data_IF_138997262166
#
_entry.id   IF_138997262166
#
_cell.length_a   1.000
_cell.length_b   1.000
_cell.length_c   1.000
_cell.angle_alpha   90.00
_cell.angle_beta   90.00
_cell.angle_gamma   90.00
#
_symmetry.space_group_name_H-M   'P 1'
#
loop_
_entity.id
_entity.type
_entity.pdbx_description
1 polymer ?
#
# COMPACT_ATOMS: atom_id res chain seq x y z
N UNK A 1 10.81 15.76 -22.25
CA UNK A 1 10.54 16.91 -22.95
C UNK A 1 9.29 16.57 -24.39
N UNK A 2 8.40 17.02 -24.68
CA UNK A 2 7.41 16.83 -25.64
C UNK A 2 6.77 17.81 -26.17
N UNK A 3 7.53 17.88 -27.82
CA UNK A 3 6.96 19.15 -28.40
C UNK A 3 5.92 19.71 -28.44
N UNK A 4 4.89 18.58 -28.56
CA UNK A 4 3.70 18.46 -29.16
C UNK A 4 2.48 18.88 -27.79
N UNK A 5 3.48 19.45 -26.58
CA UNK A 5 2.54 19.11 -25.55
C UNK A 5 1.75 18.40 -25.19
N UNK A 6 1.29 17.18 -25.79
CA UNK A 6 0.53 16.33 -25.46
C UNK A 6 0.71 14.89 -24.38
N UNK A 7 0.27 14.75 -23.35
CA UNK A 7 0.41 14.37 -22.01
C UNK A 7 -0.68 13.18 -21.98
N UNK A 8 -0.30 11.92 -21.61
CA UNK A 8 -1.48 11.21 -20.63
C UNK A 8 -0.60 11.03 -19.07
N UNK A 9 -1.09 11.64 -18.38
CA UNK A 9 -0.84 11.62 -17.02
C UNK A 9 -1.36 10.87 -16.23
N UNK A 10 -0.86 9.60 -15.27
CA UNK A 10 -1.78 8.78 -14.07
C UNK A 10 -0.78 9.10 -13.26
N UNK A 11 -1.36 8.91 -11.68
CA UNK A 11 -1.00 8.89 -10.92
C UNK A 11 -1.74 9.30 -9.47
N UNK A 12 -2.01 9.68 -8.50
CA UNK A 12 -2.66 9.04 -7.27
C UNK A 12 -1.96 10.58 -6.38
N UNK A 13 -2.47 11.42 -6.01
CA UNK A 13 -1.90 12.55 -4.83
C UNK A 13 -1.84 11.49 -3.32
N UNK A 14 -2.68 10.47 -3.02
CA UNK A 14 -2.62 10.14 -2.13
C UNK A 14 -0.96 9.57 -2.01
N UNK A 15 -0.42 9.13 -2.99
CA UNK A 15 0.12 8.14 -3.09
C UNK A 15 1.75 8.43 -3.42
N UNK A 16 1.85 10.29 -3.21
CA UNK A 16 2.93 11.38 -3.08
C UNK A 16 3.81 11.50 -1.94
N UNK A 17 4.52 10.32 -1.43
CA UNK A 17 5.69 10.56 -0.02
C UNK A 17 5.60 11.95 0.29
N UNK A 18 6.07 13.05 -0.88
CA UNK A 18 7.19 13.65 -0.81
C UNK A 18 6.15 14.74 -0.78
N UNK A 19 4.57 14.92 -1.05
CA UNK A 19 3.25 15.57 -0.84
C UNK A 19 3.57 16.51 -2.17
N UNK A 20 1.83 16.18 -2.37
CA UNK A 20 1.34 17.12 -4.00
C UNK A 20 0.16 17.68 -2.68
N UNK A 21 0.35 18.67 -2.52
CA UNK A 21 -0.84 19.64 -2.22
C UNK A 21 -1.37 20.14 -3.06
N UNK A 22 -1.14 20.63 -4.56
CA UNK A 22 -1.88 21.47 -5.25
C UNK A 22 -2.42 20.56 -6.53
N UNK A 23 -3.76 20.84 -6.61
CA UNK A 23 -4.29 20.12 -8.11
C UNK A 23 -3.76 19.74 -8.88
N UNK A 24 -4.28 18.41 -10.09
CA UNK A 24 -3.43 18.11 -10.80
C UNK A 24 -3.89 19.59 -11.91
N UNK A 25 -4.68 20.03 -12.16
CA UNK A 25 -4.94 21.13 -13.33
C UNK A 25 -4.23 22.05 -12.67
N UNK A 26 -3.71 23.08 -11.46
CA UNK A 26 -2.22 23.97 -11.30
C UNK A 26 -1.55 23.41 -11.14
N UNK A 27 -0.93 22.37 -11.34
CA UNK A 27 0.24 21.64 -11.14
C UNK A 27 0.54 21.72 -12.70
N UNK A 28 -0.50 21.35 -13.43
CA UNK A 28 -0.18 20.85 -15.14
C UNK A 28 0.01 22.35 -15.76
N UNK A 29 -0.75 23.33 -15.28
CA UNK A 29 -1.22 24.65 -15.82
C UNK A 29 0.30 25.58 -15.65
N UNK A 30 1.42 24.97 -14.33
CA UNK A 30 2.56 25.61 -14.07
C UNK A 30 3.64 25.00 -15.00
N UNK A 31 3.37 23.87 -15.36
CA UNK A 31 4.39 22.98 -16.13
C UNK A 31 3.85 23.43 -17.79
N UNK A 32 3.45 24.17 -18.08
CA UNK A 32 2.97 25.01 -19.49
C UNK A 32 2.01 24.58 -20.56
N UNK A 33 1.25 23.85 -19.69
CA UNK A 33 0.08 22.95 -20.31
C UNK A 33 -1.19 23.18 -20.24
N UNK A 34 -2.27 24.16 -21.02
CA UNK A 34 -3.41 24.86 -21.43
C UNK A 34 -4.55 24.15 -21.20
N UNK A 35 -4.21 23.15 -21.88
CA UNK A 35 -5.75 22.00 -22.36
C UNK A 35 -5.70 20.90 -21.63
N UNK A 36 -6.46 21.31 -20.12
CA UNK A 36 -6.27 20.28 -19.41
C UNK A 36 -7.89 19.47 -18.81
N UNK A 37 -7.76 18.54 -19.30
CA UNK A 37 -8.92 17.55 -19.11
C UNK A 37 -8.48 16.50 -17.53
N UNK A 38 -9.27 16.07 -16.54
CA UNK A 38 -8.93 15.05 -15.28
C UNK A 38 -10.15 14.31 -15.53
N UNK A 39 -9.44 13.10 -15.50
CA UNK A 39 -11.49 12.22 -15.17
C UNK A 39 -9.80 11.35 -13.79
N UNK A 40 -11.12 10.84 -13.05
CA UNK A 40 -11.15 10.21 -12.14
C UNK A 40 -11.56 8.75 -11.62
N UNK A 41 -10.69 7.80 -11.77
CA UNK A 41 -10.79 6.73 -11.33
C UNK A 41 -10.91 6.17 -10.04
N UNK A 42 -12.18 6.12 -9.72
CA UNK A 42 -13.15 5.83 -8.03
C UNK A 42 -13.78 4.21 -7.85
N UNK A 43 -13.29 3.80 -8.34
CA UNK A 43 -13.62 1.97 -8.35
C UNK A 43 -12.25 1.31 -8.21
N UNK A 44 -12.12 0.43 -7.21
CA UNK A 44 -11.25 0.14 -6.61
C UNK A 44 -11.66 -1.81 -7.09
N UNK A 45 -11.05 -2.57 -8.22
CA UNK A 45 -11.34 -4.19 -8.19
C UNK A 45 -9.99 -5.09 -7.75
N UNK A 46 -8.66 -4.07 -7.01
CA UNK A 46 -7.56 -4.99 -6.90
C UNK A 46 -7.87 -5.47 -5.57
N UNK A 47 -7.52 -4.29 -4.49
CA UNK A 47 -7.51 -4.34 -2.81
C UNK A 47 -9.09 -4.57 -2.38
N UNK A 48 -9.45 -5.53 -2.08
CA UNK A 48 -10.48 -5.92 -1.49
C UNK A 48 -10.88 -4.72 -0.29
N UNK A 49 -12.69 -4.80 -0.60
CA UNK A 49 -13.22 -3.81 1.02
C UNK A 49 -12.33 -3.63 1.99
N UNK A 50 -12.15 -4.94 3.01
CA UNK A 50 -11.73 -4.94 3.89
C UNK A 50 -10.42 -4.32 4.18
N UNK A 51 -9.44 -4.21 3.75
CA UNK A 51 -8.40 -3.80 3.44
C UNK A 51 -8.68 -2.15 3.30
N UNK A 52 -9.44 -1.81 2.46
CA UNK A 52 -9.45 -0.60 2.31
C UNK A 52 -10.01 0.14 3.04
N UNK A 53 -11.16 0.00 4.55
CA UNK A 53 -11.58 -0.07 5.40
C UNK A 53 -10.86 0.14 6.43
N UNK A 54 -9.80 -0.64 6.55
CA UNK A 54 -8.33 -0.29 7.24
C UNK A 54 -7.05 0.79 6.74
N UNK A 55 -7.84 1.03 5.35
CA UNK A 55 -5.80 1.82 4.81
C UNK A 55 -6.86 3.45 4.86
N UNK A 56 -8.02 3.42 4.74
CA UNK A 56 -9.17 4.45 4.84
C UNK A 56 -8.94 5.66 5.62
N UNK A 57 -8.73 5.27 6.48
CA UNK A 57 -8.48 5.93 8.04
C UNK A 57 -7.26 6.81 8.16
N UNK A 58 -6.55 6.11 7.89
CA UNK A 58 -4.91 6.19 7.87
C UNK A 58 -4.35 7.73 6.74
N UNK A 59 -4.83 6.92 5.70
CA UNK A 59 -4.59 8.34 4.80
C UNK A 59 -5.46 9.85 4.97
N UNK A 60 -6.91 9.63 5.37
CA UNK A 60 -7.35 10.80 5.38
C UNK A 60 -7.19 11.61 6.93
N UNK A 61 -6.51 10.97 7.66
CA UNK A 61 -6.04 11.46 8.95
C UNK A 61 -5.06 12.95 8.79
N UNK A 62 -4.43 12.59 7.78
CA UNK A 62 -3.40 13.80 6.98
C UNK A 62 -3.76 14.45 5.56
N UNK A 63 -4.64 13.85 4.80
CA UNK A 63 -5.06 14.16 3.43
C UNK A 63 -6.66 13.74 3.55
N UNK A 64 -7.06 14.99 4.20
CA UNK A 64 -8.95 14.97 3.88
C UNK A 64 -9.50 14.88 2.84
N UNK A 65 -8.75 15.54 1.60
CA UNK A 65 -9.23 15.32 0.07
C UNK A 65 -8.66 14.46 -0.59
N UNK A 66 -7.73 12.88 -0.01
CA UNK A 66 -7.83 12.01 -0.40
C UNK A 66 -8.56 11.24 -1.50
N UNK A 67 -8.36 11.11 -2.92
CA UNK A 67 -9.50 10.60 -3.46
C UNK A 67 -9.30 8.65 -3.33
N UNK A 68 -10.06 8.69 -2.25
CA UNK A 68 -9.66 6.72 -2.03
C UNK A 68 -10.90 6.20 -2.88
N UNK A 69 -10.48 5.15 -3.70
CA UNK A 69 -11.09 4.70 -4.51
C UNK A 69 -12.30 3.33 -3.61
N UNK A 70 -13.25 3.82 -4.11
CA UNK A 70 -14.69 2.83 -3.49
C UNK A 70 -14.08 1.16 -4.10
N UNK A 71 -13.78 0.42 -3.46
CA UNK A 71 -13.78 -1.26 -3.44
C UNK A 71 -15.12 -2.04 -4.00
N UNK A 72 -15.32 -2.28 -4.90
CA UNK A 72 -16.47 -3.30 -5.75
C UNK A 72 -16.02 -5.01 -5.01
N UNK A 73 -15.49 -5.49 -4.78
CA UNK A 73 -14.52 -6.86 -4.30
C UNK A 73 -14.24 -6.69 -3.31
N UNK A 74 -15.18 -8.17 -2.69
CA UNK A 74 -15.15 -8.55 -0.90
C UNK A 74 -14.64 -9.49 -1.17
N UNK A 75 -12.98 -9.34 -0.06
CA UNK A 75 -12.23 -10.46 0.35
C UNK A 75 -12.96 -11.71 0.63
N UNK A 76 -13.50 -11.20 1.82
CA UNK A 76 -14.03 -12.55 2.68
C UNK A 76 -13.37 -12.54 4.09
N UNK A 77 -12.11 -12.45 3.58
CA UNK A 77 -10.92 -12.27 5.03
C UNK A 77 -10.96 -10.93 5.73
N UNK A 78 -11.12 -10.79 6.71
CA UNK A 78 -11.15 -9.83 7.48
C UNK A 78 -9.70 -9.17 7.70
N UNK A 79 -9.12 -7.60 7.88
CA UNK A 79 -7.95 -7.79 8.55
C UNK A 79 -7.33 -8.60 9.71
N UNK A 80 -6.45 -8.48 9.99
CA UNK A 80 -6.07 -9.58 11.43
C UNK A 80 -4.78 -8.38 11.69
N UNK A 81 -4.95 -8.65 13.24
CA UNK A 81 -4.12 -8.13 14.48
C UNK A 81 -3.70 -8.69 15.09
N UNK A 82 -2.11 -8.71 15.17
CA UNK A 82 -1.72 -9.70 16.30
C UNK A 82 0.08 -9.11 16.86
N UNK A 83 0.64 -10.47 17.28
CA UNK A 83 1.85 -10.05 17.69
C UNK A 83 2.96 -10.14 16.56
N UNK A 84 3.97 -9.64 16.59
CA UNK A 84 5.35 -9.78 15.60
C UNK A 84 5.85 -11.52 16.17
N UNK A 85 5.69 -11.68 16.98
CA UNK A 85 5.79 -13.35 17.19
C UNK A 85 5.31 -14.11 16.56
N UNK A 86 4.30 -13.83 15.84
CA UNK A 86 2.76 -14.70 15.70
C UNK A 86 3.11 -14.64 13.78
N UNK A 87 4.75 -13.69 13.52
CA UNK A 87 4.60 -14.03 11.79
C UNK A 87 4.97 -15.28 10.95
N UNK A 88 5.67 -16.16 12.07
CA UNK A 88 6.18 -17.25 11.12
C UNK A 88 5.14 -17.87 10.81
N UNK A 89 3.83 -18.57 12.00
CA UNK A 89 2.88 -18.91 12.45
C UNK A 89 1.71 -18.35 11.39
N UNK A 90 1.79 -17.27 10.93
CA UNK A 90 1.00 -16.27 9.72
C UNK A 90 1.51 -17.21 8.58
N UNK A 91 2.58 -16.84 8.16
CA UNK A 91 3.20 -17.17 6.90
C UNK A 91 2.98 -18.60 6.54
N UNK A 92 3.10 -19.30 7.55
CA UNK A 92 3.38 -21.09 7.53
C UNK A 92 1.48 -21.20 7.12
N UNK A 93 0.50 -20.81 8.02
CA UNK A 93 -0.96 -20.94 8.12
C UNK A 93 -1.39 -20.97 6.36
N UNK A 94 -0.87 -19.47 6.03
CA UNK A 94 -1.63 -18.73 4.88
C UNK A 94 -0.51 -19.31 3.54
N UNK A 95 0.47 -19.76 3.45
CA UNK A 95 1.37 -20.44 2.54
C UNK A 95 1.00 -22.08 2.19
N UNK A 96 0.52 -22.74 3.46
CA UNK A 96 -0.25 -24.08 3.18
C UNK A 96 -1.91 -24.00 2.63
N UNK A 97 -2.25 -23.06 3.10
CA UNK A 97 -3.39 -22.43 2.18
C UNK A 97 -3.81 -22.67 1.07
N UNK A 98 -2.53 -21.71 0.59
CA UNK A 98 -2.97 -20.79 -0.98
C UNK A 98 -1.68 -20.93 -1.37
N UNK A 99 -1.57 -22.49 -2.14
CA UNK A 99 -0.20 -23.33 -3.13
C UNK A 99 0.59 -22.23 -3.82
N UNK A 100 -0.21 -21.17 -4.54
CA UNK A 100 0.08 -20.15 -5.67
C UNK A 100 0.11 -19.30 -5.19
N UNK A 101 -0.12 -18.67 -4.02
CA UNK A 101 -0.04 -17.30 -3.38
C UNK A 101 1.11 -16.89 -3.17
N UNK A 102 1.73 -15.11 -3.37
CA UNK A 102 2.58 -14.94 -2.82
C UNK A 102 2.28 -13.39 -1.72
N UNK A 103 3.04 -13.57 -0.85
CA UNK A 103 2.92 -12.88 0.48
C UNK A 103 4.16 -11.89 0.56
N UNK A 104 4.06 -10.63 1.24
CA UNK A 104 5.00 -9.86 1.35
C UNK A 104 4.97 -9.47 2.86
N UNK A 105 5.88 -9.59 3.44
CA UNK A 105 6.30 -8.67 4.66
C UNK A 105 6.89 -7.33 4.48
N UNK A 106 6.11 -5.88 5.19
CA UNK A 106 6.59 -4.83 4.71
C UNK A 106 7.07 -4.47 6.05
N UNK A 107 8.50 -3.79 6.88
CA UNK A 107 8.55 -3.25 8.02
C UNK A 107 9.15 -4.19 8.72
N UNK A 108 9.88 -5.14 8.10
CA UNK A 108 10.79 -6.13 8.88
C UNK A 108 12.16 -5.62 8.96
N UNK A 109 12.56 -4.54 8.39
CA UNK A 109 14.36 -4.15 8.46
C UNK A 109 14.09 -3.88 9.89
N UNK A 110 14.57 -4.39 10.52
CA UNK A 110 14.96 -4.28 12.42
C UNK A 110 14.49 -5.55 12.77
N UNK A 111 13.84 -6.48 12.96
CA UNK A 111 13.61 -7.23 13.74
C UNK A 111 14.23 -8.60 13.56
N UNK A 112 15.21 -8.76 14.14
CA UNK A 112 16.26 -9.66 14.27
C UNK A 112 15.54 -10.75 14.10
N UNK A 113 16.47 -11.84 13.13
CA UNK A 113 15.34 -13.43 12.90
C UNK A 113 14.95 -13.40 11.93
N UNK A 114 14.47 -12.07 11.19
CA UNK A 114 13.13 -12.24 9.97
C UNK A 114 14.11 -11.91 8.95
N UNK A 115 14.70 -11.62 8.34
CA UNK A 115 16.05 -11.41 7.52
C UNK A 115 16.44 -12.98 7.44
N UNK A 116 17.00 -13.93 7.65
CA UNK A 116 17.56 -14.99 7.84
C UNK A 116 16.56 -16.25 7.40
N UNK A 117 15.32 -16.02 7.71
CA UNK A 117 14.11 -17.26 8.10
C UNK A 117 13.26 -16.84 6.38
N UNK A 118 13.34 -15.88 6.15
CA UNK A 118 12.94 -15.37 4.29
C UNK A 118 13.09 -16.41 3.17
N UNK A 119 14.42 -16.79 3.46
CA UNK A 119 15.63 -17.64 2.79
C UNK A 119 15.01 -19.05 2.11
N UNK A 120 14.21 -19.20 3.44
CA UNK A 120 13.30 -20.72 3.03
C UNK A 120 11.59 -20.74 2.36
N UNK A 121 11.39 -19.29 2.61
CA UNK A 121 10.20 -18.89 1.83
C UNK A 121 10.20 -18.64 0.48
N UNK A 122 10.36 -19.21 -0.99
CA UNK A 122 10.66 -19.33 -1.94
C UNK A 122 9.49 -18.08 -2.50
N UNK A 123 8.12 -18.18 -2.06
CA UNK A 123 7.10 -17.01 -2.27
C UNK A 123 6.73 -15.64 -1.66
N UNK A 124 7.57 -15.71 -0.61
CA UNK A 124 7.79 -14.40 0.55
C UNK A 124 8.88 -13.55 0.52
N UNK A 125 8.06 -12.20 0.08
CA UNK A 125 9.65 -10.70 -0.36
C UNK A 125 9.49 -10.55 1.02
N UNK A 126 10.55 -9.67 1.29
CA UNK A 126 10.30 -8.81 2.43
C UNK A 126 10.87 -7.07 2.43
N UNK A 127 9.85 -6.52 2.16
CA UNK A 127 10.47 -5.07 1.42
C UNK A 127 9.95 -4.36 2.40
N UNK A 128 10.93 -2.66 2.14
CA UNK A 128 10.69 -1.67 2.98
C UNK A 128 9.07 -1.15 2.23
N UNK A 129 8.24 0.16 3.18
CA UNK A 129 7.31 0.29 2.10
C UNK A 129 7.29 1.09 1.01
N UNK A 130 8.40 1.73 0.66
CA UNK A 130 8.73 2.47 -0.36
C UNK A 130 9.34 1.43 -1.62
N UNK A 131 9.81 0.08 -1.43
CA UNK A 131 10.35 -0.42 -2.13
C UNK A 131 8.85 -1.61 -2.58
N UNK A 132 8.26 -2.21 -1.82
CA UNK A 132 6.75 -2.22 -2.22
C UNK A 132 5.93 -1.45 -3.24
N UNK A 133 5.85 -0.14 -3.36
CA UNK A 133 5.26 0.57 -4.29
C UNK A 133 5.23 0.38 -5.62
N UNK A 134 3.90 -0.21 -6.23
CA UNK A 134 3.86 -0.29 -7.35
C UNK A 134 3.92 -1.99 -8.12
N UNK A 135 4.12 -2.75 -6.53
CA UNK A 135 3.96 -4.21 -6.15
C UNK A 135 2.32 -4.50 -5.60
N UNK A 136 2.22 -6.00 -5.74
CA UNK A 136 0.79 -6.36 -5.34
C UNK A 136 1.09 -7.75 -4.65
N UNK A 137 0.65 -8.13 -4.19
CA UNK A 137 0.67 -9.15 -3.31
C UNK A 137 -0.57 -9.90 -2.48
N UNK A 138 -0.97 -11.47 -2.88
CA UNK A 138 -1.93 -11.72 -2.25
C UNK A 138 -2.35 -11.49 -0.70
N UNK A 139 -1.16 -11.87 0.41
CA UNK A 139 -1.05 -11.67 1.59
C UNK A 139 0.27 -10.42 1.39
N UNK A 140 -0.39 -9.58 2.60
CA UNK A 140 0.33 -8.60 3.07
C UNK A 140 0.79 -8.52 4.33
N UNK A 141 1.92 -8.63 5.56
CA UNK A 141 2.06 -8.71 6.81
C UNK A 141 2.79 -7.07 6.98
N UNK A 142 2.46 -6.24 7.56
CA UNK A 142 3.16 -5.09 8.00
C UNK A 142 3.59 -5.52 9.46
N UNK A 143 4.52 -5.18 9.51
CA UNK A 143 5.21 -5.61 10.99
C UNK A 143 5.74 -4.14 11.91
N UNK A 144 5.12 -3.36 12.68
CA UNK A 144 5.19 -2.51 13.12
C UNK A 144 5.21 -1.17 11.89
N UNK A 145 3.98 -0.82 11.60
CA UNK A 145 3.55 0.18 10.74
C UNK A 145 3.47 1.95 10.79
N UNK A 146 3.48 1.91 12.09
CA UNK A 146 3.39 3.29 13.08
C UNK A 146 5.29 3.48 12.83
N UNK A 147 5.90 2.85 12.49
CA UNK A 147 7.09 3.03 12.69
C UNK A 147 7.90 3.44 11.01
N UNK A 148 6.66 3.03 10.10
CA UNK A 148 7.31 3.48 8.65
C UNK A 148 7.14 5.11 8.67
N UNK A 149 7.61 6.15 9.63
CA UNK A 149 7.65 7.24 9.54
C UNK A 149 6.37 8.23 10.16
N UNK A 150 6.41 9.26 10.38
CA UNK A 150 5.80 10.43 10.37
C UNK A 150 5.07 10.95 9.54
N UNK A 151 4.12 12.30 10.24
CA UNK A 151 3.46 12.73 9.64
C UNK A 151 2.35 12.15 8.20
N UNK A 152 2.67 13.59 7.09
CA UNK A 152 1.87 12.97 5.73
C UNK A 152 3.00 11.68 5.00
N UNK A 153 4.39 11.47 5.28
CA UNK A 153 4.71 10.64 4.95
C UNK A 153 4.76 9.18 5.18
N UNK A 154 4.49 9.28 6.53
CA UNK A 154 4.56 7.74 7.22
C UNK A 154 3.29 7.63 6.44
N UNK A 155 2.18 8.28 6.99
CA UNK A 155 0.73 8.01 6.42
C UNK A 155 0.65 7.50 5.52
N UNK A 156 1.43 7.88 4.08
CA UNK A 156 1.21 7.83 2.88
C UNK A 156 1.94 6.40 2.54
N UNK A 157 2.77 5.80 3.41
CA UNK A 157 3.53 4.43 3.45
C UNK A 157 2.98 3.80 4.10
N UNK A 158 2.64 3.88 5.02
CA UNK A 158 1.39 3.21 5.37
C UNK A 158 0.33 2.44 4.66
N UNK A 159 -0.50 4.04 4.07
CA UNK A 159 -1.47 3.38 3.16
C UNK A 159 -0.78 2.79 1.56
N UNK A 160 0.10 3.33 1.06
CA UNK A 160 0.87 2.75 0.29
C UNK A 160 0.93 1.13 0.55
N UNK A 161 1.32 0.20 1.29
CA UNK A 161 1.34 -0.71 2.06
C UNK A 161 0.55 -1.31 2.19
N UNK A 162 -0.50 -0.85 2.99
CA UNK A 162 -2.25 -1.81 3.35
C UNK A 162 -2.34 -2.05 1.77
N UNK A 163 -2.62 -1.53 0.83
CA UNK A 163 -3.08 -1.32 -0.59
C UNK A 163 -2.33 -2.29 -1.33
N UNK A 164 -0.96 -2.57 -0.98
CA UNK A 164 -0.61 -3.90 -2.18
C UNK A 164 -1.26 -5.43 -1.78
N UNK A 165 -2.14 -5.29 -1.00
CA UNK A 165 -2.69 -6.74 -0.45
C UNK A 165 -3.77 -6.13 -1.73
N UNK A 166 -4.13 -7.74 -1.93
CA UNK A 166 -5.06 -8.58 -3.23
C UNK A 166 -5.93 -9.73 -2.59
N UNK A 167 -5.64 -9.71 -1.43
CA UNK A 167 -6.37 -10.67 -0.72
C UNK A 167 -6.75 -10.30 0.69
N UNK A 168 -5.50 -10.49 0.99
CA UNK A 168 -5.55 -10.47 2.92
C UNK A 168 -4.46 -9.67 3.24
N UNK A 169 -4.44 -8.78 4.62
CA UNK A 169 -3.89 -7.81 5.05
C UNK A 169 -3.60 -8.32 6.35
N UNK A 170 -2.22 -8.30 7.06
CA UNK A 170 -2.08 -8.84 8.46
C UNK A 170 -1.31 -7.72 9.16
N UNK A 171 -2.15 -7.27 10.20
CA UNK A 171 -0.78 -6.11 11.27
C UNK A 171 -0.43 -6.37 12.24
N UNK A 172 0.89 -6.95 12.50
CA UNK A 172 1.73 -7.11 13.41
C UNK A 172 2.51 -6.25 13.93
N UNK A 173 2.33 -6.20 15.77
CA UNK A 173 3.09 -5.12 16.03
C UNK A 173 3.97 -5.95 17.46
N UNK A 174 5.00 -5.42 17.45
CA UNK A 174 6.06 -5.61 18.72
C UNK A 174 5.73 -5.93 20.10
N UNK A 175 4.66 -5.00 20.17
CA UNK A 175 4.45 -4.57 21.94
C UNK A 175 5.41 -4.52 23.09
#
# INVERSE_FOLDING_TARGET
>A
RCPSRSFTVVGDRAQARHGFAEAWQERLERAGLERISVSSLRVNYRTPEEVMAEAEPAIRAVLPDANVPTSIRKGGLPVVHGSVAELDTVLDDWLAAHADGVACVIGSEGVGGVGSAFGAYSRVRSLTPELSKGLEFDLVVLVDPETFGEGVEGAVDRYVAMTRATQQLVVLTSS
#
